data_IF_647082144085
#
_entry.id   IF_647082144085
#
_cell.length_a   1.000
_cell.length_b   1.000
_cell.length_c   1.000
_cell.angle_alpha   90.00
_cell.angle_beta   90.00
_cell.angle_gamma   90.00
#
_symmetry.space_group_name_H-M   'P 1'
#
loop_
_entity.id
_entity.type
_entity.pdbx_description
1 polymer ?
#
# COMPACT_ATOMS: atom_id res chain seq x y z
N UNK A 1 18.75 -1.50 24.46
CA UNK A 1 18.67 -2.26 23.24
C UNK A 1 17.70 -3.30 23.31
N UNK A 2 15.96 -2.88 22.99
CA UNK A 2 15.06 -4.21 22.79
C UNK A 2 15.28 -5.07 21.61
N UNK A 3 15.80 -6.25 21.77
CA UNK A 3 15.99 -7.06 20.96
C UNK A 3 14.77 -7.45 20.22
N UNK A 4 14.41 -6.93 18.77
CA UNK A 4 13.15 -7.15 18.19
C UNK A 4 13.43 -8.43 17.73
N UNK A 5 12.99 -9.44 18.46
CA UNK A 5 12.76 -10.92 18.32
C UNK A 5 12.08 -10.91 16.73
N UNK A 6 13.09 -12.02 16.17
CA UNK A 6 12.88 -12.35 14.77
C UNK A 6 11.73 -13.35 14.74
N UNK A 7 10.85 -12.25 14.07
CA UNK A 7 9.16 -12.97 13.91
C UNK A 7 9.18 -13.42 12.61
N UNK A 8 9.15 -14.60 12.16
CA UNK A 8 9.77 -15.60 11.45
C UNK A 8 7.69 -15.95 10.92
N UNK A 9 7.70 -15.81 9.65
CA UNK A 9 6.41 -15.80 9.52
C UNK A 9 6.11 -17.46 9.32
N UNK A 10 4.89 -17.76 9.64
CA UNK A 10 4.37 -19.04 9.73
C UNK A 10 3.22 -19.23 8.46
N UNK A 11 3.35 -20.55 7.95
CA UNK A 11 2.11 -20.74 7.16
C UNK A 11 0.71 -20.64 7.67
N UNK A 12 -0.12 -20.29 7.25
CA UNK A 12 -1.65 -19.87 7.77
C UNK A 12 -1.32 -17.84 8.55
N UNK A 13 -0.12 -17.48 8.48
CA UNK A 13 0.22 -16.03 8.61
C UNK A 13 -0.73 -14.98 7.60
N UNK A 14 -0.84 -14.20 7.93
CA UNK A 14 -1.60 -12.99 7.03
C UNK A 14 -0.64 -12.43 6.97
N UNK A 15 0.09 -11.24 6.12
CA UNK A 15 1.07 -10.52 5.81
C UNK A 15 0.09 -9.37 5.00
N UNK A 16 0.62 -8.42 5.63
CA UNK A 16 0.02 -6.76 4.66
C UNK A 16 1.30 -5.92 4.48
N UNK A 17 0.81 -5.58 2.97
CA UNK A 17 1.88 -4.68 2.50
C UNK A 17 1.93 -3.31 2.94
N UNK A 18 3.52 -3.04 3.60
CA UNK A 18 3.83 -1.53 3.75
C UNK A 18 4.08 -0.63 2.61
N UNK A 19 4.53 -0.91 1.33
CA UNK A 19 4.55 -0.76 0.40
C UNK A 19 5.00 -1.63 -1.31
N UNK A 20 3.94 -1.26 -2.41
CA UNK A 20 4.17 -2.13 -3.12
C UNK A 20 5.15 -3.05 -3.36
N UNK A 21 4.97 -3.95 -3.80
CA UNK A 21 5.48 -4.88 -3.95
C UNK A 21 5.03 -6.47 -4.80
N UNK A 22 5.89 -7.03 -5.85
CA UNK A 22 5.45 -7.88 -6.51
C UNK A 22 5.83 -9.30 -5.79
N UNK A 23 4.68 -10.37 -5.65
CA UNK A 23 5.01 -11.76 -4.92
C UNK A 23 4.43 -12.44 -6.02
N UNK A 24 5.54 -13.82 -5.96
CA UNK A 24 5.35 -14.60 -6.46
C UNK A 24 4.58 -15.87 -5.38
N UNK A 25 3.90 -16.12 -6.13
CA UNK A 25 2.44 -17.28 -4.93
C UNK A 25 2.61 -18.46 -5.57
N UNK A 26 3.23 -18.81 -6.60
CA UNK A 26 3.31 -20.05 -7.44
C UNK A 26 4.58 -20.20 -8.47
N UNK A 27 5.24 -20.63 -8.86
CA UNK A 27 5.98 -21.27 -9.83
C UNK A 27 6.09 -20.57 -11.22
N UNK A 28 4.59 -20.30 -11.36
CA UNK A 28 4.07 -19.73 -12.64
C UNK A 28 3.38 -18.24 -12.53
N UNK A 29 2.89 -17.98 -11.11
CA UNK A 29 2.27 -17.08 -10.97
C UNK A 29 3.20 -15.94 -9.89
N UNK A 30 2.67 -14.40 -10.23
CA UNK A 30 3.20 -13.49 -9.48
C UNK A 30 2.22 -12.22 -9.68
N UNK A 31 2.03 -11.23 -8.88
CA UNK A 31 1.22 -10.77 -8.80
C UNK A 31 1.86 -9.45 -8.08
N UNK A 32 1.74 -8.13 -8.58
CA UNK A 32 1.94 -6.78 -8.17
C UNK A 32 0.68 -6.51 -7.28
N UNK A 33 1.20 -6.50 -6.08
CA UNK A 33 0.27 -6.00 -4.85
C UNK A 33 0.78 -4.43 -4.50
N UNK A 34 -0.59 -3.51 -4.81
CA UNK A 34 -0.33 -2.59 -4.04
C UNK A 34 -0.38 -2.62 -2.16
N UNK A 35 0.51 -1.45 -1.90
CA UNK A 35 0.71 -1.15 -0.36
C UNK A 35 -0.67 -1.45 0.37
N UNK A 36 -0.96 -2.01 1.55
CA UNK A 36 -1.86 -1.89 2.05
C UNK A 36 -2.74 -3.25 1.55
N UNK A 37 -2.36 -4.12 0.88
CA UNK A 37 -3.14 -5.38 0.66
C UNK A 37 -2.57 -6.57 1.40
N UNK A 38 -3.39 -7.62 1.75
CA UNK A 38 -2.96 -8.78 2.86
C UNK A 38 -3.11 -9.75 1.85
N UNK A 39 -2.41 -10.84 2.41
CA UNK A 39 -2.05 -12.17 1.63
C UNK A 39 -1.96 -13.23 3.06
N UNK A 40 -2.45 -14.17 2.82
CA UNK A 40 -2.15 -15.38 3.36
C UNK A 40 -0.60 -16.43 3.08
N UNK A 41 0.14 -16.16 4.02
CA UNK A 41 1.03 -17.32 3.81
C UNK A 41 0.48 -18.49 3.73
N UNK A 42 0.52 -19.19 2.40
CA UNK A 42 0.43 -20.68 1.69
C UNK A 42 1.56 -21.32 1.91
N UNK A 43 1.99 -22.68 2.18
CA UNK A 43 3.19 -23.35 2.66
C UNK A 43 3.59 -23.57 0.83
N UNK A 44 2.72 -22.99 -0.23
CA UNK A 44 3.82 -22.98 -1.54
C UNK A 44 4.65 -21.24 -1.85
N UNK A 45 3.70 -20.35 -1.22
CA UNK A 45 4.16 -19.26 -0.95
C UNK A 45 5.79 -19.29 -0.31
N UNK A 46 5.23 -19.53 0.97
CA UNK A 46 6.38 -19.77 1.87
C UNK A 46 7.49 -20.71 1.15
N UNK A 47 7.45 -22.08 0.50
CA UNK A 47 8.47 -22.35 -0.28
C UNK A 47 9.52 -21.39 -1.64
N UNK A 48 8.72 -20.63 -2.08
CA UNK A 48 8.99 -20.00 -2.79
C UNK A 48 10.07 -18.73 -2.29
N UNK A 49 9.26 -18.44 -1.27
CA UNK A 49 9.99 -17.30 -0.50
C UNK A 49 11.60 -17.65 -0.19
N UNK A 50 11.85 -18.46 0.04
CA UNK A 50 13.21 -19.35 0.41
C UNK A 50 14.48 -19.08 -0.88
N UNK A 51 15.58 -18.64 -0.32
CA UNK A 51 16.33 -18.45 -1.42
C UNK A 51 17.48 -19.68 -1.08
N UNK A 52 18.43 -19.48 -2.32
CA UNK A 52 19.36 -21.06 -2.17
C UNK A 52 20.12 -21.24 -1.14
N UNK A 53 20.32 -20.34 -0.21
CA UNK A 53 21.04 -20.68 1.44
C UNK A 53 19.89 -21.04 2.68
N UNK A 54 18.33 -21.27 1.83
CA UNK A 54 17.49 -21.22 3.20
C UNK A 54 17.25 -20.36 3.95
N UNK A 55 17.04 -19.29 3.96
CA UNK A 55 16.53 -18.34 4.10
C UNK A 55 15.30 -17.41 3.38
N UNK A 56 14.01 -17.60 3.87
CA UNK A 56 13.20 -16.84 3.32
C UNK A 56 13.01 -15.44 3.25
N UNK A 57 12.37 -14.87 2.31
CA UNK A 57 12.51 -13.43 2.61
C UNK A 57 11.24 -13.03 3.52
N UNK A 58 10.36 -13.84 3.68
CA UNK A 58 9.15 -13.73 4.81
C UNK A 58 9.59 -13.52 6.18
N UNK A 59 10.97 -13.92 6.45
CA UNK A 59 11.54 -13.63 8.07
C UNK A 59 12.27 -12.66 8.10
N UNK A 60 12.36 -11.86 7.27
CA UNK A 60 13.34 -10.69 7.71
C UNK A 60 12.71 -9.74 8.29
N UNK A 61 13.32 -9.83 9.98
CA UNK A 61 13.32 -8.44 10.63
C UNK A 61 12.80 -7.07 9.77
N UNK A 62 11.98 -6.33 10.63
CA UNK A 62 11.77 -4.98 10.18
C UNK A 62 13.52 -4.21 9.87
N UNK A 63 14.01 -4.43 10.17
CA UNK A 63 15.77 -3.62 10.37
C UNK A 63 16.49 -4.42 9.05
N UNK A 64 16.04 -5.62 9.14
CA UNK A 64 16.93 -6.51 7.76
C UNK A 64 16.28 -5.81 6.61
N UNK A 65 14.98 -6.25 6.59
CA UNK A 65 14.03 -5.33 4.95
C UNK A 65 14.38 -3.72 5.31
N UNK A 66 14.48 -2.90 5.69
CA UNK A 66 15.42 -1.80 5.81
C UNK A 66 16.82 -1.96 4.84
N UNK A 67 17.65 -2.80 5.80
CA UNK A 67 18.87 -2.78 4.91
C UNK A 67 19.05 -3.03 3.60
N UNK A 68 18.13 -4.36 3.53
CA UNK A 68 17.49 -4.62 2.03
C UNK A 68 17.13 -3.98 1.31
N UNK A 69 16.31 -2.87 1.50
CA UNK A 69 15.31 -2.54 0.53
C UNK A 69 15.17 -0.88 0.68
N UNK A 70 16.12 -0.30 1.78
CA UNK A 70 15.89 1.40 2.65
C UNK A 70 14.41 1.08 3.09
N UNK A 71 13.58 0.35 3.34
CA UNK A 71 12.40 0.82 4.19
C UNK A 71 11.51 -0.69 4.49
N UNK A 72 10.89 -0.80 5.36
CA UNK A 72 10.12 -2.09 5.71
C UNK A 72 9.23 -2.10 4.40
N UNK A 73 8.81 -3.08 3.97
CA UNK A 73 7.99 -3.47 2.40
C UNK A 73 6.95 -4.30 3.54
N UNK A 74 7.09 -4.59 4.15
CA UNK A 74 5.73 -5.74 4.86
C UNK A 74 5.87 -5.84 6.30
N UNK A 75 4.57 -6.10 6.92
CA UNK A 75 4.41 -6.99 8.69
C UNK A 75 3.73 -8.12 8.47
N UNK A 76 3.72 -8.59 9.82
CA UNK A 76 3.31 -9.63 10.05
C UNK A 76 1.64 -9.14 10.87
N UNK A 77 0.61 -9.92 10.39
CA UNK A 77 -0.65 -9.93 10.85
C UNK A 77 -1.60 -8.70 10.04
N UNK A 78 -2.87 -8.42 10.69
CA UNK A 78 -3.33 -7.82 9.64
C UNK A 78 -2.84 -6.19 9.59
N UNK A 79 -3.83 -5.86 8.23
CA UNK A 79 -3.33 -4.43 7.93
C UNK A 79 -3.71 -3.39 8.79
N UNK A 80 -2.56 -2.49 9.23
CA UNK A 80 -3.32 -1.26 10.45
C UNK A 80 -4.36 -0.30 9.41
N UNK A 81 -5.24 0.07 10.38
CA UNK A 81 -6.68 0.69 9.51
C UNK A 81 -5.74 2.16 8.64
N UNK A 82 -4.60 2.51 9.01
CA UNK A 82 -4.12 3.92 8.77
C UNK A 82 -3.29 3.37 7.75
N UNK A 83 -3.12 2.22 7.37
CA UNK A 83 -2.15 1.98 5.74
C UNK A 83 -3.44 1.87 4.20
N UNK A 84 -3.62 3.00 3.95
CA UNK A 84 -4.39 2.50 2.47
C UNK A 84 -3.34 2.49 1.33
N UNK A 85 -3.82 2.39 0.33
CA UNK A 85 -2.74 2.32 -0.92
C UNK A 85 -2.24 3.26 -1.42
N UNK A 86 -3.41 4.67 -1.04
CA UNK A 86 -3.10 6.15 -1.30
C UNK A 86 -2.14 6.93 -0.37
N UNK A 87 -2.05 6.69 0.34
CA UNK A 87 -1.49 7.45 1.95
C UNK A 87 0.01 7.24 2.29
N UNK A 88 0.74 6.67 1.05
CA UNK A 88 2.24 6.34 1.34
C UNK A 88 3.42 7.47 1.48
N UNK A 89 2.82 8.77 1.21
CA UNK A 89 3.63 9.98 1.36
C UNK A 89 2.49 11.36 1.34
N UNK A 90 2.83 12.18 2.05
CA UNK A 90 1.95 12.87 2.00
C UNK A 90 2.21 13.85 0.99
N UNK A 91 0.87 14.52 0.47
CA UNK A 91 1.18 14.78 -1.11
C UNK A 91 1.34 14.19 -2.25
N UNK A 92 1.40 12.50 -2.02
CA UNK A 92 1.19 11.90 -3.30
C UNK A 92 0.35 12.19 -4.24
N UNK A 93 0.55 11.84 -5.51
CA UNK A 93 -0.89 11.75 -6.55
C UNK A 93 -1.66 10.82 -6.76
N UNK A 94 -1.49 9.47 -5.71
CA UNK A 94 -1.93 8.56 -5.40
C UNK A 94 -3.53 8.83 -5.03
N UNK A 95 -3.20 9.90 -3.66
CA UNK A 95 -4.06 10.39 -3.15
C UNK A 95 -5.16 10.78 -3.65
N UNK A 96 -4.85 11.82 -4.83
CA UNK A 96 -5.84 12.42 -6.24
C UNK A 96 -6.59 11.39 -6.60
N UNK A 97 -5.59 10.77 -7.16
CA UNK A 97 -6.79 9.28 -7.75
C UNK A 97 -7.65 8.66 -6.66
N UNK A 98 -7.39 7.74 -5.59
CA UNK A 98 -8.37 7.59 -4.57
C UNK A 98 -9.75 8.45 -4.54
N UNK A 99 -9.25 9.67 -4.51
CA UNK A 99 -10.82 10.67 -4.56
C UNK A 99 -10.78 10.52 -5.72
N UNK A 100 -10.55 11.04 -6.72
CA UNK A 100 -11.46 10.78 -8.14
C UNK A 100 -11.95 9.47 -8.18
N UNK A 101 -11.15 8.59 -7.84
CA UNK A 101 -12.09 6.88 -8.08
C UNK A 101 -13.70 7.27 -6.87
N UNK A 102 -13.10 7.38 -5.74
CA UNK A 102 -14.17 7.62 -5.05
C UNK A 102 -15.33 8.76 -5.34
N UNK A 103 -15.22 9.78 -5.86
CA UNK A 103 -16.06 10.87 -6.23
C UNK A 103 -16.39 9.88 -7.66
N UNK A 104 -15.74 9.43 -9.17
CA UNK A 104 -16.53 8.24 -9.63
C UNK A 104 -17.54 7.45 -8.91
N UNK A 105 -17.36 6.99 -7.96
CA UNK A 105 -18.55 5.79 -7.63
C UNK A 105 -19.48 6.78 -7.37
N UNK A 106 -19.28 7.91 -6.30
CA UNK A 106 -20.12 8.50 -5.42
C UNK A 106 -21.29 9.29 -6.97
N UNK A 107 -20.56 9.85 -7.90
CA UNK A 107 -21.62 9.84 -9.25
C UNK A 107 -22.21 9.27 -9.98
N UNK A 108 -22.20 7.40 -9.70
CA UNK A 108 -23.02 6.61 -10.44
C UNK A 108 -24.30 6.09 -9.27
N UNK A 109 -24.23 6.94 -7.87
CA UNK A 109 -25.99 6.58 -6.95
C UNK A 109 -26.44 8.08 -7.64
N UNK A 110 -27.51 6.80 -8.05
CA UNK A 110 -29.02 7.28 -8.60
C UNK A 110 -30.05 8.22 -7.80
N UNK A 111 -29.60 8.01 -6.68
CA UNK A 111 -30.72 9.16 -5.43
C UNK A 111 -29.86 9.87 -5.09
N UNK A 112 -30.26 11.53 -5.34
CA UNK A 112 -29.95 12.64 -5.05
C UNK A 112 -29.83 13.04 -3.48
N UNK A 113 -30.35 11.81 -2.52
CA UNK A 113 -30.01 12.45 -1.52
C UNK A 113 -29.03 12.01 -0.63
N UNK A 114 -28.58 10.47 -1.30
CA UNK A 114 -27.41 9.72 -0.96
C UNK A 114 -26.33 9.80 -1.67
N UNK A 115 -26.31 10.77 -2.41
CA UNK A 115 -25.07 11.01 -3.19
C UNK A 115 -24.84 12.21 -3.14
N UNK A 116 -25.77 13.14 -1.84
CA UNK A 116 -25.23 14.26 -1.41
C UNK A 116 -24.64 13.93 -0.03
N UNK A 117 -24.80 13.23 0.42
CA UNK A 117 -24.27 12.66 2.29
C UNK A 117 -22.77 11.74 1.80
N UNK A 118 -22.90 10.94 0.29
CA UNK A 118 -21.63 10.05 -0.28
C UNK A 118 -20.85 11.57 -0.39
N UNK A 119 -21.15 12.43 -1.16
CA UNK A 119 -20.25 13.50 -1.59
C UNK A 119 -19.21 13.57 -0.02
N UNK A 120 -20.51 14.41 0.88
CA UNK A 120 -20.03 14.72 1.97
C UNK A 120 -18.69 14.15 2.56
N UNK A 121 -19.37 12.51 2.53
CA UNK A 121 -18.13 11.63 3.24
C UNK A 121 -16.62 11.76 2.70
N UNK A 122 -16.68 11.69 1.35
CA UNK A 122 -15.68 11.50 0.43
C UNK A 122 -14.73 13.28 1.08
N UNK A 123 -15.40 14.22 1.01
CA UNK A 123 -14.94 15.68 1.33
C UNK A 123 -14.54 15.45 2.72
N UNK A 124 -14.79 14.61 3.47
CA UNK A 124 -14.41 14.39 5.14
C UNK A 124 -13.01 13.34 5.26
N UNK A 125 -13.21 12.57 4.29
CA UNK A 125 -12.14 11.50 4.17
C UNK A 125 -10.84 12.18 3.39
N UNK A 126 -11.11 13.08 2.26
CA UNK A 126 -10.04 13.08 1.44
C UNK A 126 -9.89 14.94 1.72
N UNK A 127 -10.86 15.39 1.79
CA UNK A 127 -10.47 17.09 2.02
C UNK A 127 -10.37 18.01 0.58
N UNK A 128 -10.68 19.43 0.27
CA UNK A 128 -10.03 19.84 -0.56
C UNK A 128 -8.98 19.18 -1.71
N UNK A 129 -9.30 19.41 -3.06
CA UNK A 129 -8.26 18.98 -3.77
C UNK A 129 -7.00 20.16 -3.45
N UNK A 130 -5.68 19.81 -3.71
CA UNK A 130 -4.77 20.32 -3.75
C UNK A 130 -4.37 21.31 -5.13
N UNK A 131 -5.27 22.04 -5.59
CA UNK A 131 -4.60 22.88 -7.07
C UNK A 131 -3.55 23.23 -7.31
N UNK A 132 -2.28 22.73 -6.75
CA UNK A 132 -1.21 23.16 -7.30
C UNK A 132 -0.73 23.43 -8.77
N UNK A 133 -1.51 24.57 -9.34
CA UNK A 133 -1.05 24.84 -10.62
C UNK A 133 -0.12 25.52 -10.69
N UNK A 134 1.58 24.79 -10.60
CA UNK A 134 2.69 25.60 -10.60
C UNK A 134 2.58 26.31 -12.22
N UNK A 135 2.42 27.29 -12.18
CA UNK A 135 2.51 27.98 -13.25
C UNK A 135 4.34 28.22 -13.28
N UNK A 136 4.94 27.85 -14.06
CA UNK A 136 6.16 28.22 -13.74
C UNK A 136 6.00 29.19 -15.25
N UNK A 137 5.92 30.22 -14.65
CA UNK A 137 6.13 31.61 -15.87
C UNK A 137 7.85 31.67 -15.98
N UNK A 138 8.32 30.97 -17.33
CA UNK A 138 9.33 31.44 -18.00
C UNK A 138 9.66 31.97 -18.98
N UNK A 139 9.68 32.84 -18.93
CA UNK A 139 9.50 33.52 -20.09
C UNK A 139 9.10 35.50 -19.65
N UNK A 140 10.20 36.82 -19.37
CA UNK A 140 11.08 36.71 -20.47
C UNK A 140 11.57 37.61 -19.83
N UNK A 141 13.38 37.26 -19.88
CA UNK A 141 14.56 38.00 -19.92
C UNK A 141 14.95 38.48 -21.54
N UNK A 142 14.35 39.59 -21.61
CA UNK A 142 15.17 40.21 -22.90
C UNK A 142 16.68 41.21 -22.76
#
# INVERSE_FOLDING_TARGET
>A
MTEQQKISAHVGDVIHLRAPMTIAFTEHESQALPRGAEFEVTEELYAMSVNRKGESWLDLTPEEQVQRWGMQKFGIGPCPPDITWWNAVANDGAWNVARDEAMLYVSKISDPAERAKATEEVRQKFGRKNNVTTLSSWGTQR
#
